data_IF_838955597787
#
_entry.id   IF_838955597787
#
_cell.length_a   1.000
_cell.length_b   1.000
_cell.length_c   1.000
_cell.angle_alpha   90.00
_cell.angle_beta   90.00
_cell.angle_gamma   90.00
#
_symmetry.space_group_name_H-M   'P 1'
#
loop_
_entity.id
_entity.type
_entity.pdbx_description
1 polymer ?
#
# COMPACT_ATOMS: atom_id res chain seq x y z
N UNK A 1 -7.21 -7.67 22.16
CA UNK A 1 -6.04 -7.63 20.81
C UNK A 1 -5.01 -7.86 21.99
N UNK A 2 -4.08 -9.02 21.53
CA UNK A 2 -2.85 -9.07 21.81
C UNK A 2 -2.18 -8.16 21.84
N UNK A 3 -1.36 -7.32 22.71
CA UNK A 3 -0.10 -6.63 22.90
C UNK A 3 0.94 -7.06 23.02
N UNK A 4 2.00 -6.58 22.12
CA UNK A 4 3.03 -6.85 21.98
C UNK A 4 4.22 -5.69 22.28
N UNK A 5 4.77 -5.69 23.47
CA UNK A 5 5.95 -4.69 23.94
C UNK A 5 7.39 -4.99 23.04
N UNK A 6 7.55 -3.13 22.33
CA UNK A 6 8.67 -2.85 21.32
C UNK A 6 9.56 -2.14 22.54
N UNK A 7 10.23 -2.21 22.51
CA UNK A 7 11.36 -1.23 23.30
C UNK A 7 12.66 -0.85 21.88
N UNK A 8 12.63 0.46 21.84
CA UNK A 8 13.48 0.98 20.87
C UNK A 8 14.21 2.11 21.85
N UNK A 9 15.60 2.24 21.34
CA UNK A 9 16.31 3.63 21.77
C UNK A 9 15.55 4.71 20.60
N UNK A 10 15.75 6.06 21.03
CA UNK A 10 15.47 7.19 19.98
C UNK A 10 16.32 8.16 20.72
N UNK A 11 16.50 8.49 19.47
CA UNK A 11 17.45 9.98 19.91
C UNK A 11 16.91 11.10 21.01
N UNK A 12 17.32 12.10 21.57
CA UNK A 12 17.18 12.70 22.49
C UNK A 12 15.95 13.78 22.07
N UNK A 13 16.05 14.79 20.30
CA UNK A 13 15.59 15.61 19.90
C UNK A 13 13.92 14.53 19.44
N UNK A 14 14.07 13.06 19.23
CA UNK A 14 12.77 12.91 18.68
C UNK A 14 12.04 12.30 19.67
N UNK A 15 12.17 12.54 21.32
CA UNK A 15 11.75 12.16 22.46
C UNK A 15 11.08 13.33 22.95
N UNK A 16 11.19 14.84 22.49
CA UNK A 16 11.26 15.95 22.49
C UNK A 16 9.79 16.41 21.63
N UNK A 17 10.06 16.12 20.29
CA UNK A 17 9.28 16.40 19.45
C UNK A 17 7.89 15.23 19.50
N UNK A 18 7.65 14.21 20.42
CA UNK A 18 7.23 13.27 21.12
C UNK A 18 6.49 13.94 21.94
N UNK A 19 7.25 14.10 22.86
CA UNK A 19 6.36 15.22 24.21
C UNK A 19 5.84 16.39 24.05
N UNK A 20 6.36 16.94 22.92
CA UNK A 20 5.17 18.33 22.68
C UNK A 20 4.17 18.47 21.77
N UNK A 21 4.17 16.89 20.78
CA UNK A 21 3.07 16.58 20.17
C UNK A 21 1.96 15.60 20.53
N UNK A 22 2.37 15.28 22.04
CA UNK A 22 1.14 14.68 22.59
C UNK A 22 0.75 15.62 23.66
N UNK A 23 1.51 16.88 24.00
CA UNK A 23 0.89 17.60 24.87
C UNK A 23 -0.04 18.68 23.77
N UNK A 24 -0.06 18.75 23.00
CA UNK A 24 -1.07 19.57 21.95
C UNK A 24 -2.19 19.02 21.31
N UNK A 25 -1.70 17.41 20.62
CA UNK A 25 -2.89 16.26 20.24
C UNK A 25 -3.64 16.00 21.76
N UNK A 26 -3.21 16.13 22.29
CA UNK A 26 -4.04 15.29 23.90
C UNK A 26 -3.91 13.72 23.45
N UNK A 27 -3.16 13.04 23.01
CA UNK A 27 -2.58 11.75 22.67
C UNK A 27 -1.51 11.34 23.40
N UNK A 28 -1.80 10.31 24.01
CA UNK A 28 -0.68 9.33 25.06
C UNK A 28 0.51 9.43 23.79
N UNK A 29 1.73 9.29 24.33
CA UNK A 29 3.31 9.19 23.24
C UNK A 29 3.13 7.69 22.81
N UNK A 30 2.41 6.52 23.32
CA UNK A 30 2.39 5.53 23.16
C UNK A 30 1.17 4.70 21.82
N UNK A 31 0.22 6.38 21.59
CA UNK A 31 -0.91 6.36 20.76
C UNK A 31 -0.24 6.69 19.65
N UNK A 32 0.64 7.61 19.64
CA UNK A 32 1.29 8.39 18.55
C UNK A 32 2.49 7.55 17.76
N UNK A 33 3.00 6.82 18.48
CA UNK A 33 3.55 5.41 18.28
C UNK A 33 3.64 4.92 17.15
N UNK A 34 2.23 4.40 17.20
CA UNK A 34 1.64 3.17 16.97
C UNK A 34 0.96 3.88 15.79
N UNK A 35 0.36 4.97 15.95
CA UNK A 35 -0.54 5.62 14.38
C UNK A 35 0.89 5.58 13.75
N UNK A 36 2.04 6.25 13.74
CA UNK A 36 3.07 6.47 13.12
C UNK A 36 3.53 5.36 12.07
N UNK A 37 3.39 4.00 12.95
CA UNK A 37 4.13 3.26 12.64
C UNK A 37 3.07 2.32 11.85
N UNK A 38 1.95 2.11 12.02
CA UNK A 38 0.61 1.97 11.20
C UNK A 38 0.48 2.77 10.08
N UNK A 39 0.93 3.99 10.11
CA UNK A 39 0.52 5.37 8.54
C UNK A 39 2.05 4.09 7.58
N UNK A 40 3.10 4.35 8.67
CA UNK A 40 4.21 4.31 7.86
C UNK A 40 4.30 2.89 7.26
N UNK A 41 4.09 1.56 7.85
CA UNK A 41 3.66 0.33 7.30
C UNK A 41 3.01 0.27 6.29
N UNK A 42 1.54 1.20 6.13
CA UNK A 42 0.73 1.42 4.93
C UNK A 42 1.09 2.08 4.03
N UNK A 43 1.87 3.06 4.01
CA UNK A 43 2.44 3.82 2.85
C UNK A 43 3.71 2.58 2.21
N UNK A 44 4.68 1.83 3.00
CA UNK A 44 5.40 0.80 2.47
C UNK A 44 4.89 -0.28 2.29
N UNK A 45 3.38 -0.78 2.39
CA UNK A 45 2.66 -2.05 2.29
C UNK A 45 2.23 -1.61 0.34
N UNK A 46 3.27 -2.70 -0.53
CA UNK A 46 3.02 -2.20 -1.58
C UNK A 46 1.55 -2.04 -1.71
N UNK A 47 1.15 -0.92 -2.76
CA UNK A 47 -0.17 -0.88 -3.28
C UNK A 47 -0.73 -2.18 -3.92
N UNK A 48 -2.36 -2.38 -3.78
CA UNK A 48 -2.46 -3.36 -4.41
C UNK A 48 -1.98 -3.40 -6.16
N UNK A 49 -1.71 -4.92 -6.56
CA UNK A 49 -1.02 -4.76 -7.72
C UNK A 49 -2.05 -3.79 -8.98
N UNK A 50 -1.34 -3.62 -9.88
CA UNK A 50 -2.35 -3.66 -11.23
C UNK A 50 -3.04 -4.52 -11.32
N UNK A 51 -2.85 -6.04 -11.44
CA UNK A 51 -4.05 -7.04 -11.31
C UNK A 51 -5.15 -6.52 -10.50
N UNK A 52 -4.58 -6.13 -8.81
CA UNK A 52 -5.60 -6.49 -7.70
C UNK A 52 -6.71 -5.41 -8.61
N UNK A 53 -5.94 -4.30 -8.48
CA UNK A 53 -6.98 -2.69 -9.02
C UNK A 53 -7.86 -3.44 -10.14
N UNK A 54 -7.20 -3.93 -11.47
CA UNK A 54 -7.95 -4.36 -12.31
C UNK A 54 -9.15 -5.10 -11.98
N UNK A 55 -8.78 -6.37 -10.91
CA UNK A 55 -9.77 -7.39 -10.72
C UNK A 55 -10.98 -6.49 -9.97
N UNK A 56 -10.37 -5.79 -8.68
CA UNK A 56 -11.42 -4.63 -7.89
C UNK A 56 -12.37 -4.13 -8.72
N UNK A 57 -12.04 -3.34 -10.06
CA UNK A 57 -13.19 -2.30 -10.75
C UNK A 57 -13.34 -3.60 -11.60
N UNK A 58 -13.61 -4.59 -11.71
CA UNK A 58 -14.27 -5.34 -12.53
C UNK A 58 -13.75 -5.18 -13.81
N UNK A 59 -12.59 -5.25 -14.30
CA UNK A 59 -12.19 -4.94 -16.05
C UNK A 59 -11.29 -6.38 -16.45
N UNK A 60 -11.24 -6.97 -15.37
CA UNK A 60 -10.77 -8.48 -15.37
C UNK A 60 -11.78 -9.59 -15.97
N UNK A 61 -11.97 -9.78 -17.39
CA UNK A 61 -13.40 -10.40 -17.61
C UNK A 61 -13.93 -9.50 -18.35
N UNK A 62 -14.54 -8.62 -18.65
CA UNK A 62 -15.42 -7.67 -19.10
C UNK A 62 -15.93 -7.55 -19.87
N UNK A 63 -14.63 -8.18 -20.78
CA UNK A 63 -15.19 -8.19 -22.52
C UNK A 63 -15.46 -9.44 -22.71
N UNK A 64 -16.93 -9.35 -23.83
CA UNK A 64 -17.30 -10.89 -23.70
C UNK A 64 -17.01 -11.40 -25.68
N UNK A 65 -17.06 -12.54 -25.71
CA UNK A 65 -16.56 -13.16 -27.23
C UNK A 65 -15.40 -12.52 -27.57
N UNK A 66 -14.27 -12.53 -26.67
CA UNK A 66 -13.14 -12.06 -27.66
C UNK A 66 -12.29 -13.56 -27.24
N UNK A 67 -11.43 -13.63 -28.26
CA UNK A 67 -10.14 -14.77 -28.07
C UNK A 67 -9.67 -15.28 -26.63
N UNK A 68 -9.39 -16.27 -26.10
CA UNK A 68 -9.57 -16.44 -24.96
C UNK A 68 -8.07 -16.31 -24.17
N UNK A 69 -6.87 -16.31 -25.58
CA UNK A 69 -5.53 -15.77 -25.16
C UNK A 69 -4.99 -14.96 -26.26
N UNK A 70 -4.77 -13.93 -26.32
CA UNK A 70 -4.13 -12.91 -27.02
C UNK A 70 -2.54 -12.83 -26.82
N UNK A 71 -2.70 -13.13 -25.69
CA UNK A 71 -0.76 -12.57 -25.30
C UNK A 71 0.34 -13.84 -25.60
N UNK A 72 -0.34 -15.27 -26.20
CA UNK A 72 0.38 -16.29 -26.48
C UNK A 72 0.09 -16.73 -28.03
N UNK A 73 -1.14 -16.05 -28.61
CA UNK A 73 -1.29 -16.23 -30.11
C UNK A 73 -0.44 -15.03 -30.75
N UNK A 74 0.52 -15.46 -31.22
CA UNK A 74 1.40 -14.62 -32.05
C UNK A 74 0.58 -14.22 -33.65
N UNK A 75 -0.20 -14.27 -34.20
CA UNK A 75 -1.06 -14.19 -35.25
C UNK A 75 -2.08 -12.82 -34.39
N UNK A 76 -2.30 -13.02 -33.49
CA UNK A 76 -3.00 -11.84 -32.99
C UNK A 76 -2.35 -10.78 -32.38
N UNK A 77 -1.08 -10.64 -32.67
CA UNK A 77 -0.03 -9.24 -32.77
C UNK A 77 0.50 -8.55 -34.44
N UNK A 78 -0.13 -9.43 -35.45
CA UNK A 78 -0.13 -9.39 -37.22
C UNK A 78 -0.49 -7.90 -37.37
N UNK A 79 0.48 -7.20 -37.47
CA UNK A 79 0.85 -5.49 -37.91
C UNK A 79 0.49 -4.64 -36.86
N UNK A 80 0.72 -5.06 -35.54
CA UNK A 80 0.59 -4.30 -34.26
C UNK A 80 1.79 -3.52 -34.24
N UNK A 81 1.79 -1.88 -34.40
CA UNK A 81 2.86 -1.25 -33.81
C UNK A 81 3.61 -0.91 -35.53
N UNK A 82 2.94 -0.91 -36.71
CA UNK A 82 2.69 -0.63 -38.11
C UNK A 82 2.34 0.78 -38.22
N UNK A 83 3.30 1.41 -39.03
CA UNK A 83 2.52 2.54 -39.34
C UNK A 83 1.32 3.10 -39.93
#
# INVERSE_FOLDING_TARGET
>A
MSSQRLSVRIPEGLQGDLESLARSTGKSESELVREAIEEYCRKHRGGPSCYDLALKAGLIGCAKDLPADLSTNPQHMDGFGRE
#
